data_IF_029636690976
#
_entry.id   IF_029636690976
#
_cell.length_a   1.000
_cell.length_b   1.000
_cell.length_c   1.000
_cell.angle_alpha   90.00
_cell.angle_beta   90.00
_cell.angle_gamma   90.00
#
_symmetry.space_group_name_H-M   'P 1'
#
loop_
_entity.id
_entity.type
_entity.pdbx_description
1 polymer ?
#
# COMPACT_ATOMS: atom_id res chain seq x y z
N UNK A 1 -10.42 13.42 8.61
CA UNK A 1 -9.35 12.63 9.17
C UNK A 1 -9.00 11.24 8.85
N UNK A 2 -10.20 10.30 9.33
CA UNK A 2 -9.91 9.12 8.23
C UNK A 2 -10.03 9.10 7.05
N UNK A 3 -10.92 9.60 6.34
CA UNK A 3 -10.81 9.41 4.88
C UNK A 3 -9.69 9.46 4.33
N UNK A 4 -8.77 10.59 5.03
CA UNK A 4 -7.48 10.76 4.11
C UNK A 4 -6.31 9.51 4.66
N UNK A 5 -6.80 8.98 5.86
CA UNK A 5 -5.91 7.99 6.26
C UNK A 5 -6.01 6.82 5.28
N UNK A 6 -7.30 6.77 4.70
CA UNK A 6 -7.62 5.39 3.96
C UNK A 6 -6.82 5.60 2.50
N UNK A 7 -6.80 7.06 2.06
CA UNK A 7 -6.53 7.38 0.83
C UNK A 7 -5.03 7.26 0.44
N UNK A 8 -4.10 7.42 1.83
CA UNK A 8 -2.55 7.25 1.95
C UNK A 8 -2.43 5.34 2.52
N UNK A 9 -3.56 4.84 2.59
CA UNK A 9 -2.96 2.89 2.92
C UNK A 9 -3.44 2.80 1.20
N UNK A 10 -4.61 3.17 0.98
CA UNK A 10 -4.54 2.47 -0.57
C UNK A 10 -3.65 3.13 -1.42
N UNK A 11 -3.24 4.10 -1.24
CA UNK A 11 -1.80 4.83 -2.22
C UNK A 11 -0.58 3.74 -1.84
N UNK A 12 -0.79 3.28 -1.04
CA UNK A 12 0.37 2.58 -0.23
C UNK A 12 0.44 1.42 -1.12
N UNK A 13 -0.67 0.69 -1.16
CA UNK A 13 -1.25 -0.66 -1.37
C UNK A 13 -0.59 -0.69 -3.15
N UNK A 14 -1.16 0.01 -3.49
CA UNK A 14 -1.53 0.45 -5.20
C UNK A 14 0.03 0.42 -5.63
N UNK A 15 0.85 1.44 -5.06
CA UNK A 15 2.04 1.82 -5.33
C UNK A 15 3.43 1.35 -5.13
N UNK A 16 3.10 0.66 -3.74
CA UNK A 16 4.56 0.07 -2.84
C UNK A 16 4.62 -1.42 -3.34
N UNK A 17 3.22 -2.41 -3.18
CA UNK A 17 2.78 -3.14 -2.64
C UNK A 17 1.71 -4.33 -4.41
N UNK A 18 2.12 -3.74 -5.31
CA UNK A 18 1.58 -3.68 -6.40
C UNK A 18 -0.53 -3.91 -6.69
N UNK A 19 -1.04 -3.77 -5.79
CA UNK A 19 -2.31 -3.75 -5.78
C UNK A 19 -2.95 -2.92 -6.67
N UNK A 20 -2.30 -2.92 -7.75
CA UNK A 20 -2.88 -2.32 -9.20
C UNK A 20 -3.84 -2.52 -9.84
N UNK A 21 -4.51 -3.57 -9.77
CA UNK A 21 -5.71 -4.70 -10.57
C UNK A 21 -6.89 -4.89 -9.76
N UNK A 22 -6.88 -4.10 -8.59
CA UNK A 22 -8.69 -4.88 -7.29
C UNK A 22 -9.55 -5.54 -8.66
N UNK A 23 -9.90 -4.95 -9.25
CA UNK A 23 -10.77 -5.54 -10.72
C UNK A 23 -10.65 -7.13 -11.04
N UNK A 24 -9.16 -7.59 -11.41
CA UNK A 24 -8.93 -8.55 -12.24
C UNK A 24 -8.86 -10.05 -11.33
N UNK A 25 -9.10 -9.42 -9.47
CA UNK A 25 -8.54 -10.35 -8.92
C UNK A 25 -9.84 -11.15 -8.49
N UNK A 26 -10.87 -11.70 -9.17
CA UNK A 26 -12.05 -13.02 -9.41
C UNK A 26 -11.79 -14.13 -9.17
N UNK A 27 -10.20 -14.34 -8.44
CA UNK A 27 -10.13 -15.78 -8.27
C UNK A 27 -10.12 -15.92 -6.86
N UNK A 28 -10.26 -17.09 -5.67
CA UNK A 28 -9.85 -16.66 -4.74
C UNK A 28 -8.62 -16.68 -4.32
N UNK A 29 -7.44 -17.39 -4.64
CA UNK A 29 -6.33 -16.92 -4.35
C UNK A 29 -5.47 -15.67 -4.42
N UNK A 30 -6.55 -14.35 -5.30
CA UNK A 30 -6.48 -13.31 -5.26
C UNK A 30 -6.82 -12.52 -4.47
N UNK A 31 -7.68 -12.70 -3.48
CA UNK A 31 -8.34 -12.29 -2.27
C UNK A 31 -6.92 -12.24 -0.77
N UNK A 32 -6.34 -13.32 -1.20
CA UNK A 32 -5.41 -13.37 -0.04
C UNK A 32 -3.97 -12.35 -0.17
N UNK A 33 -3.58 -12.30 -1.70
CA UNK A 33 -2.75 -11.00 -2.17
C UNK A 33 -2.76 -9.83 -1.43
N UNK A 34 -4.01 -9.68 -2.03
CA UNK A 34 -5.04 -7.99 -1.68
C UNK A 34 -4.93 -7.85 0.09
N UNK A 35 -5.15 -8.86 0.65
CA UNK A 35 -5.54 -8.60 2.36
C UNK A 35 -4.00 -8.80 2.30
N UNK A 36 -2.88 -9.14 2.40
CA UNK A 36 -1.50 -9.35 2.61
C UNK A 36 -0.47 -7.74 2.47
N UNK A 37 -1.15 -7.44 1.07
CA UNK A 37 -0.55 -5.92 0.49
C UNK A 37 -1.66 -4.65 1.34
N UNK A 38 -2.75 -4.97 1.97
CA UNK A 38 -3.24 -3.91 2.35
C UNK A 38 -2.94 -3.77 3.51
N UNK A 39 -2.78 -5.55 4.37
CA UNK A 39 -2.02 -5.21 5.87
C UNK A 39 -1.02 -4.57 6.25
N UNK A 40 0.43 -4.92 5.08
CA UNK A 40 1.34 -4.44 4.87
C UNK A 40 1.65 -2.97 4.93
N UNK A 41 0.24 -2.45 4.00
CA UNK A 41 0.06 -1.26 3.68
C UNK A 41 -0.27 -0.16 5.00
N UNK A 42 -0.94 -1.11 5.65
CA UNK A 42 -1.24 -0.07 7.32
C UNK A 42 -0.18 -0.54 8.19
N UNK A 43 0.93 -1.48 8.39
CA UNK A 43 1.55 -1.30 9.07
C UNK A 43 2.72 -0.37 8.92
N UNK A 44 3.20 -0.27 7.06
CA UNK A 44 4.10 0.74 6.57
C UNK A 44 3.85 2.29 7.10
N UNK A 45 2.21 2.59 6.79
CA UNK A 45 1.70 3.73 7.14
C UNK A 45 1.83 4.48 8.46
N UNK A 46 1.78 3.44 9.32
CA UNK A 46 1.60 3.70 11.12
C UNK A 46 3.58 3.81 11.15
N UNK A 47 3.86 3.02 10.66
CA UNK A 47 5.75 2.83 11.14
C UNK A 47 5.97 4.81 10.48
N UNK A 48 6.12 4.74 9.74
CA UNK A 48 6.01 6.23 8.92
C UNK A 48 5.42 7.73 9.53
N UNK A 49 4.14 6.90 10.33
CA UNK A 49 3.51 8.30 11.08
C UNK A 49 4.67 8.23 12.27
N UNK A 50 4.75 7.40 12.72
CA UNK A 50 5.35 6.91 14.42
C UNK A 50 7.00 7.77 14.24
N UNK A 51 7.70 7.59 12.87
CA UNK A 51 9.18 8.01 12.77
C UNK A 51 8.60 9.65 11.96
N UNK A 52 7.47 9.43 11.80
CA UNK A 52 6.84 11.51 11.73
C UNK A 52 7.73 11.46 10.04
N UNK A 53 7.80 10.49 9.19
CA UNK A 53 7.99 10.34 8.21
C UNK A 53 6.88 11.01 7.08
N UNK A 54 7.48 11.99 6.15
CA UNK A 54 5.82 12.27 4.86
C UNK A 54 5.60 10.93 4.48
N UNK A 55 4.58 10.58 4.34
CA UNK A 55 3.77 8.78 3.48
C UNK A 55 3.84 9.54 2.38
N UNK A 56 3.70 10.65 1.54
CA UNK A 56 3.67 10.75 0.06
C UNK A 56 4.70 10.78 -0.14
N UNK A 57 6.02 11.19 0.52
CA UNK A 57 7.45 11.14 -0.01
C UNK A 57 8.20 9.72 -0.11
N UNK A 58 7.18 9.12 0.93
CA UNK A 58 8.32 8.09 1.37
C UNK A 58 7.61 6.92 0.24
N UNK A 59 6.15 6.85 -0.30
CA UNK A 59 5.63 6.46 -1.33
C UNK A 59 6.42 6.52 -2.54
N UNK A 60 6.63 7.74 -2.88
CA UNK A 60 7.49 8.20 -4.05
C UNK A 60 8.51 7.15 -3.98
N UNK A 61 9.17 7.11 -3.14
CA UNK A 61 10.87 6.69 -3.22
C UNK A 61 10.67 5.10 -3.00
N UNK A 62 9.54 4.53 -2.33
CA UNK A 62 9.21 3.09 -2.42
C UNK A 62 8.50 2.28 -3.65
N UNK A 63 7.75 3.23 -4.10
CA UNK A 63 7.28 3.10 -6.14
C UNK A 63 8.43 2.70 -7.08
N UNK A 64 8.91 3.81 -7.11
CA UNK A 64 10.46 3.92 -7.90
C UNK A 64 11.08 2.66 -7.83
N UNK A 65 10.80 1.85 -6.93
CA UNK A 65 12.35 1.40 -6.44
C UNK A 65 11.31 -0.60 -6.60
N UNK A 66 10.42 -0.54 -7.23
CA UNK A 66 9.37 -2.04 -7.41
C UNK A 66 9.41 -2.82 -8.14
N UNK A 67 11.01 -2.83 -8.91
CA UNK A 67 11.33 -3.61 -9.84
C UNK A 67 11.74 -5.14 -9.81
N UNK A 68 10.88 -5.29 -8.07
CA UNK A 68 11.49 -6.44 -7.43
C UNK A 68 10.81 -7.46 -6.75
N UNK A 69 8.68 -7.49 -7.71
CA UNK A 69 7.92 -8.11 -6.68
C UNK A 69 7.47 -9.01 -8.09
#
# INVERSE_FOLDING_TARGET
>A
KKRSTIEKIFKIAKQVYGVKNLHVYHKEGAYWKIFIGFYFSCLLYQDLKDEKINVDRAVGLFGDNTDVW
#
